data_IF_005737367182
#
_entry.id   IF_005737367182
#
_cell.length_a   1.000
_cell.length_b   1.000
_cell.length_c   1.000
_cell.angle_alpha   90.00
_cell.angle_beta   90.00
_cell.angle_gamma   90.00
#
_symmetry.space_group_name_H-M   'P 1'
#
loop_
_entity.id
_entity.type
_entity.pdbx_description
1 polymer ?
#
# COMPACT_ATOMS: atom_id res chain seq x y z
N UNK A 1 1.44 -15.69 -5.82
CA UNK A 1 1.27 -14.19 -6.22
C UNK A 1 0.34 -13.49 -5.99
N UNK A 2 -0.77 -13.55 -7.01
CA UNK A 2 -1.68 -12.60 -7.44
C UNK A 2 -2.84 -13.01 -6.06
N UNK A 3 -2.95 -13.65 -5.90
CA UNK A 3 -3.78 -15.04 -4.57
C UNK A 3 -4.20 -13.39 -3.49
N UNK A 4 -3.58 -12.60 -3.26
CA UNK A 4 -3.32 -11.84 -2.11
C UNK A 4 -4.61 -10.29 -2.38
N UNK A 5 -4.56 -10.78 -3.86
CA UNK A 5 -5.43 -9.61 -4.65
C UNK A 5 -6.69 -10.51 -4.97
N UNK A 6 -7.11 -10.95 -4.67
CA UNK A 6 -8.50 -11.96 -4.77
C UNK A 6 -9.95 -11.12 -3.93
N UNK A 7 -9.75 -10.52 -2.79
CA UNK A 7 -10.44 -9.11 -2.24
C UNK A 7 -10.58 -8.16 -2.70
N UNK A 8 -9.27 -7.48 -3.69
CA UNK A 8 -9.72 -6.38 -4.30
C UNK A 8 -9.65 -6.41 -6.04
N UNK A 9 -10.21 -8.00 -6.72
CA UNK A 9 -10.37 -7.91 -8.01
C UNK A 9 -10.87 -6.96 -8.74
N UNK A 10 -11.94 -6.37 -8.26
CA UNK A 10 -12.80 -5.50 -9.00
C UNK A 10 -12.46 -4.25 -8.84
N UNK A 11 -11.33 -4.06 -8.64
CA UNK A 11 -10.33 -2.75 -8.20
C UNK A 11 -8.59 -2.98 -9.33
N UNK A 12 -8.98 -4.41 -10.20
CA UNK A 12 -7.62 -4.59 -10.52
C UNK A 12 -7.04 -3.10 -11.14
N UNK A 13 -7.70 -3.37 -12.46
CA UNK A 13 -7.56 -2.31 -13.53
C UNK A 13 -6.72 -0.68 -13.16
N UNK A 14 -7.55 0.40 -11.82
CA UNK A 14 -7.52 0.99 -10.94
C UNK A 14 -5.82 0.94 -10.56
N UNK A 15 -6.04 -0.18 -9.91
CA UNK A 15 -4.50 -0.65 -8.95
C UNK A 15 -3.60 -0.47 -9.66
N UNK A 16 -3.69 -1.15 -10.94
CA UNK A 16 -2.17 -0.97 -12.29
C UNK A 16 -1.93 0.13 -12.64
N UNK A 17 -4.01 1.03 -12.43
CA UNK A 17 -2.80 2.44 -12.93
C UNK A 17 -2.44 3.35 -12.09
N UNK A 18 -2.43 3.18 -10.76
CA UNK A 18 -1.95 3.46 -9.55
C UNK A 18 -0.57 3.16 -9.76
N UNK A 19 -0.14 1.86 -9.46
CA UNK A 19 1.29 1.76 -9.29
C UNK A 19 1.75 2.16 -11.13
N UNK A 20 1.38 1.92 -11.88
CA UNK A 20 2.06 2.64 -13.52
C UNK A 20 2.63 4.11 -13.30
N UNK A 21 1.48 4.86 -12.53
CA UNK A 21 2.29 6.13 -12.66
C UNK A 21 2.68 6.54 -11.20
N UNK A 22 2.81 5.20 -10.31
CA UNK A 22 3.44 5.41 -9.17
C UNK A 22 2.76 6.59 -7.32
N UNK A 23 1.28 6.70 -8.03
CA UNK A 23 0.79 6.63 -7.16
C UNK A 23 1.14 6.52 -5.60
N UNK A 24 1.01 8.00 -4.28
CA UNK A 24 0.62 7.22 -3.33
C UNK A 24 -0.09 5.80 -2.72
N UNK A 25 -0.14 5.09 -2.54
CA UNK A 25 -1.09 3.76 -1.91
C UNK A 25 -0.75 2.94 -0.65
N UNK A 26 -1.58 2.71 0.12
CA UNK A 26 -1.21 2.00 1.70
C UNK A 26 -2.20 1.23 1.09
N UNK A 27 -1.46 -0.08 1.68
CA UNK A 27 -2.13 -1.38 2.07
C UNK A 27 -2.41 -1.38 3.03
N UNK A 28 -3.53 -1.94 4.05
CA UNK A 28 -4.27 -2.30 5.32
C UNK A 28 -4.35 -3.79 5.30
N UNK A 29 -3.62 -4.45 6.11
CA UNK A 29 -3.88 -6.06 6.41
C UNK A 29 -3.74 -6.74 7.81
N UNK A 30 -4.20 -7.52 7.43
CA UNK A 30 -4.66 -8.40 9.15
C UNK A 30 -2.77 -8.87 9.33
N UNK A 31 -1.85 -9.05 8.91
CA UNK A 31 -0.58 -9.56 9.16
C UNK A 31 0.52 -8.91 8.45
N UNK A 32 1.83 -8.55 8.83
CA UNK A 32 2.92 -8.48 8.04
C UNK A 32 3.19 -9.03 6.70
N UNK A 33 2.77 -10.62 6.87
CA UNK A 33 3.02 -11.41 5.50
C UNK A 33 2.10 -11.08 4.50
N UNK A 34 1.08 -10.73 5.01
CA UNK A 34 -0.42 -10.58 3.71
C UNK A 34 -0.02 -8.67 3.43
N UNK A 35 0.40 -7.67 4.33
CA UNK A 35 0.76 -6.57 3.51
C UNK A 35 2.08 -6.56 2.64
N UNK A 36 2.86 -7.39 2.73
CA UNK A 36 4.24 -7.54 2.13
C UNK A 36 4.36 -8.12 0.80
N UNK A 37 3.57 -9.28 0.66
CA UNK A 37 2.88 -9.87 -0.45
C UNK A 37 2.14 -9.11 -1.31
N UNK A 38 0.97 -8.36 -0.69
CA UNK A 38 0.46 -7.50 -1.78
C UNK A 38 1.19 -6.27 -2.27
N UNK A 39 1.63 -5.69 -1.52
CA UNK A 39 2.78 -5.19 -2.02
C UNK A 39 3.33 -5.67 -2.84
N UNK A 40 4.41 -6.56 -2.61
CA UNK A 40 4.92 -6.96 -3.62
C UNK A 40 4.17 -7.41 -5.04
N UNK A 41 3.27 -7.89 -4.61
CA UNK A 41 2.14 -8.31 -6.00
C UNK A 41 1.46 -7.35 -6.85
N UNK A 42 1.21 -5.48 -6.03
CA UNK A 42 0.91 -4.92 -7.26
C UNK A 42 1.94 -4.16 -7.37
N UNK A 43 3.24 -3.99 -7.15
CA UNK A 43 4.46 -3.96 -8.16
C UNK A 43 4.81 -4.75 -8.78
N UNK A 44 4.47 -6.06 -8.94
CA UNK A 44 4.40 -6.85 -10.11
C UNK A 44 3.37 -6.85 -11.36
N UNK A 45 2.42 -6.49 -10.75
CA UNK A 45 1.16 -5.98 -11.83
C UNK A 45 1.85 -5.28 -13.34
N UNK A 46 3.16 -4.37 -13.17
CA UNK A 46 3.41 -3.39 -14.32
C UNK A 46 4.45 -4.06 -15.19
N UNK A 47 4.63 -5.74 -14.46
CA UNK A 47 6.15 -6.79 -15.00
C UNK A 47 5.52 -6.55 -16.73
N UNK A 48 6.31 -6.09 -18.15
CA UNK A 48 8.04 -6.18 -17.15
C UNK A 48 8.51 -4.71 -17.28
N UNK A 49 7.57 -3.76 -16.61
CA UNK A 49 7.96 -2.44 -16.75
C UNK A 49 8.44 -2.62 -15.10
N UNK A 50 9.91 -1.60 -14.42
CA UNK A 50 10.08 -1.66 -13.56
C UNK A 50 9.15 -0.50 -13.04
N UNK A 51 9.17 -1.18 -11.69
CA UNK A 51 8.32 -0.08 -10.33
C UNK A 51 9.46 0.91 -10.65
N UNK A 52 9.32 2.75 -10.67
CA UNK A 52 10.12 3.40 -10.63
C UNK A 52 9.74 4.32 -8.99
N UNK A 53 8.65 4.14 -8.16
CA UNK A 53 8.51 4.80 -7.22
C UNK A 53 9.31 4.18 -5.63
N UNK A 54 8.89 4.72 -4.45
CA UNK A 54 9.56 3.86 -3.65
C UNK A 54 8.53 2.76 -2.54
N UNK A 55 8.52 2.09 -2.13
CA UNK A 55 7.70 0.90 -1.52
C UNK A 55 8.14 0.66 -0.24
N UNK A 56 7.38 0.11 0.51
CA UNK A 56 7.79 -0.06 2.09
C UNK A 56 6.80 -1.25 2.04
N UNK A 57 7.31 -2.81 1.76
CA UNK A 57 6.25 -4.37 2.16
C UNK A 57 5.98 -4.00 3.29
N UNK A 58 6.61 -3.69 4.45
CA UNK A 58 5.69 -3.86 5.82
C UNK A 58 6.26 -2.54 6.62
N UNK A 59 5.65 -1.74 7.12
CA UNK A 59 6.09 -0.03 7.17
C UNK A 59 5.33 -0.08 8.97
N UNK A 60 6.06 0.67 10.02
CA UNK A 60 6.08 0.67 11.48
C UNK A 60 6.01 1.55 12.04
N UNK A 61 5.51 1.54 13.06
CA UNK A 61 5.85 3.08 13.83
C UNK A 61 6.94 3.49 14.18
N UNK A 62 7.94 2.36 14.44
CA UNK A 62 9.67 2.70 14.34
C UNK A 62 10.63 2.88 13.73
N UNK A 63 10.18 2.87 11.83
CA UNK A 63 10.89 3.64 11.07
C UNK A 63 11.00 4.90 11.10
N UNK A 64 12.21 5.54 11.17
CA UNK A 64 12.59 6.56 11.22
C UNK A 64 11.96 7.68 10.14
N UNK A 65 11.37 7.61 9.11
CA UNK A 65 10.48 8.17 8.14
C UNK A 65 9.12 8.37 8.64
N UNK A 66 8.54 7.58 9.60
CA UNK A 66 7.21 7.43 10.25
C UNK A 66 6.98 9.13 10.88
N UNK A 67 7.43 10.29 10.88
CA UNK A 67 6.97 11.07 10.86
C UNK A 67 6.87 11.47 9.62
N UNK A 68 7.64 11.56 8.32
CA UNK A 68 7.29 11.97 7.40
C UNK A 68 6.18 11.44 6.58
N UNK A 69 5.62 10.29 6.58
CA UNK A 69 4.50 9.86 6.03
C UNK A 69 3.40 9.95 6.72
N UNK A 70 3.38 10.34 7.61
CA UNK A 70 2.54 10.33 8.85
C UNK A 70 1.37 12.05 8.84
N UNK A 71 2.63 13.03 8.57
CA UNK A 71 2.44 14.85 8.41
C UNK A 71 0.84 14.49 7.51
N UNK A 72 0.92 15.72 8.00
CA UNK A 72 -0.87 15.99 6.91
C UNK A 72 -0.54 17.23 6.30
N UNK A 73 0.84 17.99 6.46
CA UNK A 73 1.05 19.64 5.83
C UNK A 73 1.94 19.45 4.65
N UNK A 74 2.08 18.25 4.01
CA UNK A 74 2.53 17.58 2.52
C UNK A 74 1.44 16.75 1.98
N UNK A 75 2.01 16.96 0.38
CA UNK A 75 1.19 15.78 -0.18
C UNK A 75 2.23 14.09 -0.01
N UNK A 76 1.14 13.27 0.57
CA UNK A 76 1.79 12.02 0.72
C UNK A 76 2.91 11.76 -0.72
N UNK A 77 3.99 11.29 -0.04
CA UNK A 77 5.13 10.84 -1.40
C UNK A 77 4.43 9.70 -1.72
N UNK A 78 5.51 9.31 -3.33
CA UNK A 78 5.12 8.76 -4.23
C UNK A 78 5.38 7.36 -3.27
N UNK A 79 5.14 6.64 -2.62
CA UNK A 79 5.24 5.16 -1.98
C UNK A 79 4.08 4.42 -1.71
N UNK A 80 4.36 3.18 -1.97
CA UNK A 80 3.40 2.01 -1.40
C UNK A 80 3.78 1.32 -0.22
N UNK A 81 2.83 1.70 0.89
CA UNK A 81 3.48 1.31 2.33
C UNK A 81 1.91 0.33 2.70
N UNK A 82 2.58 -1.25 2.93
CA UNK A 82 2.22 -2.01 3.74
C UNK A 82 2.15 -1.83 4.91
N UNK A 83 0.87 -2.01 5.93
CA UNK A 83 1.11 -1.59 7.14
C UNK A 83 -0.34 -2.91 8.15
N UNK A 84 -0.16 -2.97 9.03
CA UNK A 84 -1.27 -3.61 10.20
C UNK A 84 -2.05 -3.34 10.83
N UNK A 85 -2.00 -2.10 11.27
CA UNK A 85 -2.43 -1.53 12.62
C UNK A 85 -3.36 -0.79 12.15
N UNK A 86 -4.88 -0.83 13.28
CA UNK A 86 -5.50 0.39 13.14
C UNK A 86 -5.21 1.77 13.66
N UNK A 87 -4.14 1.67 14.44
CA UNK A 87 -3.56 3.16 14.55
C UNK A 87 -2.91 3.77 13.21
N UNK A 88 -2.71 2.91 12.18
CA UNK A 88 -2.20 3.59 10.99
C UNK A 88 -3.64 3.32 10.11
N UNK A 89 -5.37 2.67 10.26
CA UNK A 89 -6.18 3.11 9.82
C UNK A 89 -6.59 4.68 10.06
N UNK A 90 -6.58 4.99 11.34
CA UNK A 90 -6.39 6.61 11.91
C UNK A 90 -5.46 7.38 11.32
N UNK A 91 -4.37 7.20 11.14
CA UNK A 91 -3.26 8.22 11.01
C UNK A 91 -3.31 8.37 9.47
N UNK A 92 -3.03 7.13 9.05
CA UNK A 92 -3.37 7.60 7.25
C UNK A 92 -4.51 8.00 6.44
N UNK A 93 -5.71 7.89 7.46
CA UNK A 93 -7.06 7.56 6.78
C UNK A 93 -7.01 9.20 5.94
N UNK A 94 -6.10 10.10 5.53
CA UNK A 94 -6.13 11.46 5.09
C UNK A 94 -5.55 10.69 3.19
N UNK A 95 -4.55 9.94 3.22
CA UNK A 95 -4.28 9.35 1.97
C UNK A 95 -4.90 9.30 0.81
N UNK A 96 -4.97 9.79 -0.45
CA UNK A 96 -5.72 9.48 -1.53
C UNK A 96 -6.31 7.95 -1.77
N UNK A 97 -5.36 6.77 -1.55
CA UNK A 97 -5.38 5.68 -1.85
C UNK A 97 -5.18 4.69 -0.75
N UNK A 98 -5.96 3.66 -0.15
CA UNK A 98 -5.97 2.99 0.90
C UNK A 98 -6.51 1.80 0.36
N UNK A 99 -6.48 1.12 0.05
CA UNK A 99 -7.10 -1.06 0.21
C UNK A 99 -6.77 -1.37 1.83
N UNK A 100 -7.69 -2.11 2.09
CA UNK A 100 -7.71 -2.89 3.02
C UNK A 100 -8.03 -4.68 2.82
N UNK A 101 -7.10 -5.25 2.76
CA UNK A 101 -7.12 -6.98 2.77
C UNK A 101 -7.04 -7.51 3.81
N UNK A 102 -8.15 -8.48 3.91
CA UNK A 102 -8.92 -9.18 4.83
C UNK A 102 -10.37 -8.42 6.01
N UNK A 103 -11.14 -8.01 5.34
CA UNK A 103 -11.91 -7.69 5.90
C UNK A 103 -13.79 -8.14 5.67
N UNK A 104 -13.19 -9.42 5.02
CA UNK A 104 -14.50 -10.43 4.46
C UNK A 104 -14.38 -11.18 5.56
N UNK A 105 -15.01 -11.08 6.71
CA UNK A 105 -15.50 -11.88 7.79
C UNK A 105 -17.11 -11.03 7.84
#
# INVERSE_FOLDING_TARGET
AFRVLAPVLPHLNLLWELVLTAEPLVVMAMSPTTAANTVQTLISLITPLKFSGDYRPFFTIHDSEFKEYTTRTSAPPNVILGVTNPFFAKTLQHWPHIIRIGDNT
#
